data_IF_207515482946
#
_entry.id   IF_207515482946
#
_cell.length_a   1.000
_cell.length_b   1.000
_cell.length_c   1.000
_cell.angle_alpha   90.00
_cell.angle_beta   90.00
_cell.angle_gamma   90.00
#
_symmetry.space_group_name_H-M   'P 1'
#
loop_
_entity.id
_entity.type
_entity.pdbx_description
1 polymer ?
#
# COMPACT_ATOMS: atom_id res chain seq x y z
N UNK A 1 13.91 45.15 -38.84
CA UNK A 1 12.51 44.88 -38.31
C UNK A 1 13.67 43.42 -38.26
N UNK A 2 13.99 43.02 -36.57
CA UNK A 2 14.74 41.55 -36.08
C UNK A 2 13.25 40.88 -35.75
N UNK A 3 13.32 39.72 -36.12
CA UNK A 3 12.41 38.78 -35.77
C UNK A 3 13.14 37.89 -34.42
N UNK A 4 12.25 38.05 -33.37
CA UNK A 4 12.71 37.53 -32.19
C UNK A 4 12.04 36.07 -32.24
N UNK A 5 13.36 34.68 -32.25
CA UNK A 5 12.57 33.74 -32.33
C UNK A 5 12.90 33.44 -30.83
N UNK A 6 11.37 33.02 -30.45
CA UNK A 6 11.43 32.23 -28.96
C UNK A 6 11.56 30.98 -28.71
N UNK A 7 12.70 30.71 -28.43
CA UNK A 7 12.90 29.59 -28.08
C UNK A 7 11.84 28.88 -27.33
N UNK A 8 10.96 28.07 -27.72
CA UNK A 8 9.90 27.26 -26.65
C UNK A 8 10.82 25.99 -26.15
N UNK A 9 10.50 26.23 -25.00
CA UNK A 9 11.09 25.40 -24.16
C UNK A 9 9.62 24.11 -24.17
N UNK A 10 10.72 22.86 -24.05
CA UNK A 10 10.02 21.56 -24.11
C UNK A 10 8.49 21.48 -23.15
N UNK A 11 7.63 21.36 -23.29
CA UNK A 11 6.14 21.20 -22.07
C UNK A 11 6.54 20.02 -21.41
N UNK A 12 5.97 19.83 -20.06
CA UNK A 12 6.17 18.57 -19.80
C UNK A 12 5.87 17.48 -20.09
N UNK A 13 6.60 16.03 -20.81
CA UNK A 13 6.15 15.37 -21.24
C UNK A 13 5.04 14.60 -20.80
N UNK A 14 3.98 14.12 -21.06
CA UNK A 14 3.27 13.58 -20.30
C UNK A 14 3.37 11.83 -19.94
N UNK A 15 4.20 12.55 -18.49
CA UNK A 15 4.43 11.06 -17.61
C UNK A 15 3.86 9.99 -17.80
N UNK A 16 4.14 8.42 -18.39
CA UNK A 16 3.29 7.75 -18.29
C UNK A 16 2.34 7.49 -17.31
N UNK A 17 1.33 7.87 -17.44
CA UNK A 17 0.36 7.78 -16.17
C UNK A 17 0.69 5.78 -15.82
N UNK A 18 1.14 5.65 -14.89
CA UNK A 18 1.25 4.18 -14.67
C UNK A 18 0.00 3.14 -14.93
N UNK A 19 -0.25 1.92 -15.15
CA UNK A 19 -1.71 1.16 -15.29
C UNK A 19 -2.58 1.41 -13.28
N UNK A 20 -3.02 1.51 -13.29
CA UNK A 20 -3.63 1.30 -12.00
C UNK A 20 -3.93 -0.23 -11.58
N UNK A 21 -2.97 -0.19 -10.35
CA UNK A 21 -3.27 -1.76 -9.96
C UNK A 21 -3.91 -2.04 -8.85
N UNK A 22 -4.64 -3.13 -8.28
CA UNK A 22 -5.11 -3.68 -6.81
C UNK A 22 -3.85 -3.22 -5.79
N UNK A 23 -3.61 -2.34 -5.02
CA UNK A 23 -2.80 -2.51 -4.18
C UNK A 23 -2.87 -3.47 -2.79
N UNK A 24 -4.38 -3.20 -2.03
CA UNK A 24 -3.86 -3.94 -1.07
C UNK A 24 -6.09 -4.34 -1.13
N UNK A 25 -6.83 -4.86 0.02
CA UNK A 25 -7.55 -4.74 0.91
C UNK A 25 -7.43 -4.63 2.52
N UNK A 26 -8.07 -3.57 3.40
CA UNK A 26 -8.37 -3.55 4.43
C UNK A 26 -9.18 -4.48 5.22
N UNK A 27 -8.82 -5.45 6.31
CA UNK A 27 -9.74 -6.30 7.09
C UNK A 27 -9.53 -5.68 8.51
N UNK A 28 -11.20 -5.08 9.08
CA UNK A 28 -10.81 -4.59 10.63
C UNK A 28 -10.72 -5.86 11.46
N UNK A 29 -9.73 -5.91 12.47
CA UNK A 29 -10.18 -6.66 14.05
C UNK A 29 -9.85 -6.56 14.86
N UNK A 30 -10.10 -7.04 15.93
CA UNK A 30 -9.80 -6.53 17.33
C UNK A 30 -8.50 -6.82 17.73
N UNK A 31 -7.99 -7.48 17.13
CA UNK A 31 -6.41 -7.67 17.96
C UNK A 31 -5.34 -8.20 16.84
N UNK A 32 -4.53 -7.85 16.47
CA UNK A 32 -3.63 -8.68 15.39
C UNK A 32 -3.19 -9.43 16.13
N UNK A 33 -2.20 -9.09 17.25
CA UNK A 33 -1.35 -10.11 18.24
C UNK A 33 -2.56 -11.08 18.26
N UNK A 34 -3.64 -11.63 18.52
CA UNK A 34 -4.11 -12.50 18.53
C UNK A 34 -4.75 -13.32 17.20
N UNK A 35 -5.07 -12.48 16.02
CA UNK A 35 -5.87 -12.90 15.01
C UNK A 35 -4.32 -13.52 13.95
N UNK A 36 -3.31 -12.74 13.75
CA UNK A 36 -2.40 -12.39 12.46
C UNK A 36 -1.75 -13.99 12.57
N UNK A 37 -1.47 -14.67 13.20
CA UNK A 37 -0.98 -16.48 12.72
C UNK A 37 -2.37 -16.78 12.01
N UNK A 38 -3.39 -16.83 12.40
CA UNK A 38 -4.39 -17.44 12.07
C UNK A 38 -5.00 -17.08 10.68
N UNK A 39 -5.03 -16.16 10.69
CA UNK A 39 -4.78 -15.02 9.66
C UNK A 39 -3.98 -15.31 8.42
N UNK A 40 -2.96 -15.34 8.83
CA UNK A 40 -2.07 -15.54 7.29
C UNK A 40 -1.95 -16.94 7.44
N UNK A 41 -2.10 -18.09 7.91
CA UNK A 41 -2.42 -19.37 7.94
C UNK A 41 -3.78 -19.71 6.61
N UNK A 42 -4.87 -18.81 7.31
CA UNK A 42 -6.22 -18.66 6.19
C UNK A 42 -5.69 -18.37 4.82
N UNK A 43 -4.80 -17.75 4.55
CA UNK A 43 -4.31 -17.01 3.23
C UNK A 43 -3.22 -17.93 2.56
N UNK A 44 -2.78 -18.75 3.31
CA UNK A 44 -1.58 -19.23 2.45
C UNK A 44 -0.29 -18.43 3.01
N UNK A 45 -0.06 -17.30 3.67
CA UNK A 45 0.66 -16.45 3.88
C UNK A 45 1.55 -16.73 4.31
N UNK A 46 2.89 -16.65 4.89
CA UNK A 46 3.44 -15.91 6.00
C UNK A 46 3.80 -14.71 6.25
N UNK A 47 3.49 -14.41 7.52
CA UNK A 47 3.83 -13.47 8.21
C UNK A 47 4.77 -13.24 9.24
N UNK A 48 5.64 -12.50 9.12
CA UNK A 48 6.58 -12.19 10.52
C UNK A 48 6.71 -11.63 11.84
N UNK A 49 5.35 -11.19 12.12
CA UNK A 49 4.86 -10.47 13.41
C UNK A 49 4.65 -9.43 13.78
N UNK A 50 4.87 -8.40 12.57
CA UNK A 50 5.32 -7.02 12.33
C UNK A 50 3.80 -6.31 12.27
N UNK A 51 4.11 -5.34 13.57
CA UNK A 51 2.93 -4.75 13.90
C UNK A 51 3.52 -2.99 13.37
N UNK A 52 2.47 -2.24 12.65
CA UNK A 52 3.00 -0.97 12.63
C UNK A 52 1.77 -0.28 12.94
N UNK A 53 2.15 0.99 13.88
CA UNK A 53 1.69 1.57 14.17
C UNK A 53 1.35 3.15 13.51
N UNK A 54 0.25 3.30 12.90
CA UNK A 54 -0.41 4.53 11.92
C UNK A 54 -1.03 5.54 12.73
N UNK A 55 -0.50 6.93 13.05
CA UNK A 55 -0.73 7.95 13.98
C UNK A 55 -2.05 8.63 13.02
N UNK A 56 -1.74 8.37 11.76
CA UNK A 56 -2.61 9.33 11.00
C UNK A 56 -3.74 8.57 11.24
N UNK A 57 -4.02 7.22 10.96
CA UNK A 57 -5.07 6.48 10.80
C UNK A 57 -5.59 6.18 12.08
N UNK A 58 -4.85 6.68 13.09
CA UNK A 58 -5.25 6.12 14.40
C UNK A 58 -5.49 4.39 14.40
N UNK A 59 -4.63 3.25 13.85
CA UNK A 59 -4.58 2.53 14.19
C UNK A 59 -3.08 1.76 14.11
N UNK A 60 -2.51 0.14 14.37
CA UNK A 60 -2.24 -0.59 14.44
C UNK A 60 -2.54 -1.73 12.95
N UNK A 61 -1.67 -1.94 11.90
CA UNK A 61 -1.54 -2.52 10.95
C UNK A 61 -0.76 -3.33 10.52
N UNK A 62 -0.94 -4.55 9.80
CA UNK A 62 -0.06 -5.32 9.15
C UNK A 62 -0.23 -5.66 7.86
N UNK A 63 1.12 -6.13 7.21
CA UNK A 63 0.45 -6.28 5.89
C UNK A 63 1.17 -8.10 5.50
N UNK A 64 0.07 -8.71 4.88
CA UNK A 64 0.70 -9.85 4.26
C UNK A 64 0.27 -10.43 3.01
N UNK A 65 0.82 -11.16 2.27
CA UNK A 65 1.39 -11.14 0.90
C UNK A 65 1.00 -12.82 0.23
N UNK A 66 -0.22 -13.24 -0.11
CA UNK A 66 -0.45 -14.51 -0.67
C UNK A 66 0.18 -14.24 -1.79
N UNK A 67 1.46 -15.78 -1.86
CA UNK A 67 2.67 -15.88 -2.72
C UNK A 67 3.70 -14.95 -3.66
N UNK A 68 3.85 -13.83 -2.41
CA UNK A 68 4.84 -13.23 -2.83
C UNK A 68 4.81 -11.81 -2.92
N UNK A 69 6.01 -11.06 -2.24
CA UNK A 69 6.00 -9.00 -2.45
C UNK A 69 5.38 -8.69 -3.34
N UNK A 70 4.89 -8.86 -4.68
CA UNK A 70 4.46 -8.42 -5.74
C UNK A 70 2.49 -8.60 -6.01
N UNK A 71 2.39 -9.49 -4.74
CA UNK A 71 0.79 -9.39 -5.03
C UNK A 71 0.09 -8.67 -4.36
N UNK A 72 -0.93 -8.40 -4.55
CA UNK A 72 -2.22 -7.34 -3.39
C UNK A 72 -1.88 -7.69 -2.01
N UNK A 73 -1.76 -7.16 -0.98
CA UNK A 73 -1.60 -7.37 0.28
C UNK A 73 -3.17 -7.26 0.66
N UNK A 74 -2.90 -8.36 1.77
CA UNK A 74 -4.01 -8.21 2.82
C UNK A 74 -3.61 -7.29 3.95
N UNK A 75 -4.01 -6.52 4.25
CA UNK A 75 -3.77 -5.19 5.65
C UNK A 75 -5.30 -5.37 6.90
N UNK A 76 -4.28 -6.28 7.68
CA UNK A 76 -5.40 -6.15 9.02
C UNK A 76 -4.77 -4.87 9.70
N UNK A 77 -6.08 -4.32 10.24
CA UNK A 77 -6.43 -3.47 10.89
C UNK A 77 -7.02 -3.48 11.91
N UNK A 78 -6.38 -2.67 13.27
CA UNK A 78 -6.45 -2.84 14.58
C UNK A 78 -6.49 -1.27 15.29
N UNK A 79 -7.90 -0.53 15.44
CA UNK A 79 -8.13 0.71 15.60
C UNK A 79 -7.38 0.83 16.63
N UNK A 80 -7.19 2.03 17.21
CA UNK A 80 -6.53 2.92 18.64
C UNK A 80 -7.64 2.84 18.85
N UNK A 81 -8.13 2.52 20.20
CA UNK A 81 -9.37 2.15 21.32
C UNK A 81 -9.92 3.45 21.35
#
# INVERSE_FOLDING_TARGET
MGEKVATQMPGPSPSSVGVATFHHVGFVVASISQQGFEFARSLGAEWSGNIIHDPLQQARVTFMHCGGPNTPAVELVEPDS
#
